data_IF_274749087907
#
_entry.id   IF_274749087907
#
_cell.length_a   1.000
_cell.length_b   1.000
_cell.length_c   1.000
_cell.angle_alpha   90.00
_cell.angle_beta   90.00
_cell.angle_gamma   90.00
#
_symmetry.space_group_name_H-M   'P 1'
#
loop_
_entity.id
_entity.type
_entity.pdbx_description
1 polymer ?
#
# COMPACT_ATOMS: atom_id res chain seq x y z
N UNK A 1 -45.66 42.89 57.02
CA UNK A 1 -47.08 42.71 56.04
C UNK A 1 -46.56 43.23 54.94
N UNK A 2 -46.25 42.15 53.70
CA UNK A 2 -46.15 42.38 52.47
C UNK A 2 -45.12 41.28 51.60
N UNK A 3 -45.53 40.61 50.86
CA UNK A 3 -45.63 39.30 50.40
C UNK A 3 -44.37 38.43 49.86
N UNK A 4 -44.85 37.18 50.07
CA UNK A 4 -44.37 35.98 49.09
C UNK A 4 -43.57 35.92 47.80
N UNK A 5 -42.14 35.33 47.52
CA UNK A 5 -41.65 35.37 46.14
C UNK A 5 -41.15 33.64 46.36
N UNK A 6 -42.07 32.77 45.80
CA UNK A 6 -41.66 31.77 45.52
C UNK A 6 -40.57 31.83 43.78
N UNK A 7 -39.62 31.39 43.67
CA UNK A 7 -39.65 30.88 42.40
C UNK A 7 -38.37 29.88 42.51
N UNK A 8 -38.80 28.34 41.98
CA UNK A 8 -38.23 27.28 40.92
C UNK A 8 -36.76 26.94 41.00
N UNK A 9 -36.62 25.57 41.71
CA UNK A 9 -35.91 24.57 41.21
C UNK A 9 -35.64 24.73 39.99
N UNK A 10 -34.14 25.04 39.72
CA UNK A 10 -33.61 24.40 38.62
C UNK A 10 -32.99 23.11 37.76
N UNK A 11 -34.19 22.72 37.08
CA UNK A 11 -34.35 21.02 36.33
C UNK A 11 -32.76 21.04 35.45
N UNK A 12 -31.81 20.07 35.50
CA UNK A 12 -30.03 19.77 34.88
C UNK A 12 -31.28 19.53 33.41
N UNK A 13 -30.68 20.86 32.35
CA UNK A 13 -30.71 20.11 31.07
C UNK A 13 -29.94 19.23 30.46
N UNK A 14 -30.27 18.11 29.91
CA UNK A 14 -29.88 16.91 29.23
C UNK A 14 -29.62 17.26 28.16
N UNK A 15 -28.18 17.10 28.39
CA UNK A 15 -26.81 17.81 27.16
C UNK A 15 -26.79 16.17 26.30
N UNK A 16 -27.52 15.73 25.92
CA UNK A 16 -27.72 14.80 24.64
C UNK A 16 -26.44 15.11 23.83
N UNK A 17 -25.10 14.98 23.74
CA UNK A 17 -24.44 15.03 22.57
C UNK A 17 -24.79 14.36 21.33
N UNK A 18 -25.15 15.02 20.50
CA UNK A 18 -25.22 14.55 18.97
C UNK A 18 -23.94 14.37 18.09
N UNK A 19 -23.29 12.89 18.15
CA UNK A 19 -22.70 13.06 17.36
C UNK A 19 -22.54 12.70 16.31
N UNK A 20 -22.76 13.77 15.02
CA UNK A 20 -23.35 13.35 13.86
C UNK A 20 -22.22 12.26 13.43
N UNK A 21 -22.32 11.41 12.32
CA UNK A 21 -21.56 9.87 11.94
C UNK A 21 -20.66 10.54 10.87
N UNK A 22 -19.10 10.76 11.02
CA UNK A 22 -18.14 11.38 10.67
C UNK A 22 -18.06 10.27 9.12
N UNK A 23 -18.61 9.20 9.86
CA UNK A 23 -18.57 8.00 8.01
C UNK A 23 -19.43 8.46 6.77
N UNK A 24 -19.71 9.67 6.99
CA UNK A 24 -20.46 9.81 5.50
C UNK A 24 -19.49 10.80 4.55
N UNK A 25 -18.37 10.89 5.38
CA UNK A 25 -17.41 12.15 4.28
C UNK A 25 -16.69 11.41 3.85
N UNK A 26 -16.16 10.34 4.92
CA UNK A 26 -14.85 9.72 3.68
C UNK A 26 -15.50 8.51 2.68
N UNK A 27 -16.64 8.39 2.81
CA UNK A 27 -17.00 7.23 1.80
C UNK A 27 -17.00 8.14 0.25
N UNK A 28 -17.67 9.35 -0.08
CA UNK A 28 -17.77 10.34 -1.10
C UNK A 28 -16.22 10.79 -1.55
N UNK A 29 -15.25 10.72 -0.87
CA UNK A 29 -13.76 10.86 -1.25
C UNK A 29 -13.01 9.96 -2.30
N UNK A 30 -13.50 8.74 -1.66
CA UNK A 30 -12.68 7.35 -2.01
C UNK A 30 -12.85 6.94 -3.42
N UNK A 31 -13.93 7.31 -4.48
CA UNK A 31 -14.07 6.87 -5.40
C UNK A 31 -13.54 8.04 -6.41
N UNK A 32 -13.71 9.18 -5.91
CA UNK A 32 -12.82 10.50 -6.34
C UNK A 32 -11.26 10.07 -6.46
N UNK A 33 -10.45 9.52 -5.75
CA UNK A 33 -9.00 9.29 -5.45
C UNK A 33 -9.06 7.86 -6.20
N UNK A 34 -9.29 7.20 -6.37
CA UNK A 34 -9.42 6.05 -7.52
C UNK A 34 -9.60 6.44 -8.61
N UNK A 35 -10.77 7.07 -9.42
CA UNK A 35 -11.27 7.59 -10.18
C UNK A 35 -10.25 8.75 -10.68
N UNK A 36 -9.61 9.26 -10.15
CA UNK A 36 -8.06 10.35 -9.99
C UNK A 36 -7.11 9.58 -10.38
N UNK A 37 -6.79 8.73 -9.78
CA UNK A 37 -5.59 8.08 -9.90
C UNK A 37 -5.80 7.22 -11.29
N UNK A 38 -6.64 6.74 -11.84
CA UNK A 38 -7.30 6.07 -13.21
C UNK A 38 -7.09 7.33 -14.37
N UNK A 39 -6.82 8.91 -14.12
CA UNK A 39 -6.97 9.63 -14.90
C UNK A 39 -5.42 10.40 -14.62
N UNK A 40 -4.34 9.87 -14.12
CA UNK A 40 -3.41 10.17 -13.90
C UNK A 40 -2.56 9.51 -15.05
N UNK A 41 -2.46 10.96 -16.40
CA UNK A 41 -2.07 10.73 -17.39
C UNK A 41 -0.69 9.79 -17.07
N UNK A 42 -0.15 8.42 -17.92
CA UNK A 42 1.05 8.06 -18.04
C UNK A 42 1.82 8.66 -19.08
N UNK A 43 2.61 10.14 -18.01
CA UNK A 43 3.36 10.43 -18.36
C UNK A 43 4.75 9.31 -19.69
N UNK A 44 4.51 9.13 -20.69
CA UNK A 44 5.68 8.42 -21.27
C UNK A 44 6.48 9.62 -21.77
N UNK A 45 7.37 9.83 -21.06
CA UNK A 45 8.25 11.47 -21.58
C UNK A 45 9.04 11.68 -20.54
N UNK A 46 9.50 10.91 -19.06
CA UNK A 46 10.99 10.66 -18.77
C UNK A 46 11.55 9.81 -19.56
N UNK A 47 12.41 10.13 -20.98
CA UNK A 47 13.73 9.06 -21.07
C UNK A 47 14.46 8.98 -19.60
N UNK A 48 14.16 8.38 -18.75
CA UNK A 48 14.97 7.62 -17.82
C UNK A 48 16.06 7.21 -18.78
N UNK A 49 17.05 7.10 -18.68
CA UNK A 49 18.90 6.51 -19.58
C UNK A 49 17.93 4.60 -19.55
N UNK A 50 17.46 3.81 -20.42
CA UNK A 50 17.77 2.57 -20.48
C UNK A 50 18.86 2.17 -20.22
N UNK A 51 19.14 2.09 -18.81
CA UNK A 51 20.46 1.34 -18.14
C UNK A 51 19.53 1.70 -16.74
N UNK A 52 20.13 0.42 -16.14
CA UNK A 52 20.34 0.98 -14.37
C UNK A 52 21.17 1.42 -14.38
N UNK A 53 20.73 2.97 -13.46
CA UNK A 53 21.40 3.92 -13.07
C UNK A 53 22.27 3.45 -11.87
N UNK A 54 23.58 3.45 -11.80
CA UNK A 54 24.11 3.14 -10.64
C UNK A 54 23.58 3.49 -9.56
N UNK A 55 23.42 2.69 -8.67
CA UNK A 55 22.70 3.16 -7.01
C UNK A 55 23.30 4.23 -7.02
N UNK A 56 22.81 5.43 -6.45
CA UNK A 56 24.18 5.82 -5.27
C UNK A 56 24.05 5.12 -4.19
N UNK A 57 25.13 4.00 -4.64
CA UNK A 57 25.41 3.41 -3.25
C UNK A 57 26.05 4.67 -2.26
N UNK A 58 25.16 4.98 -1.23
CA UNK A 58 25.79 5.90 -0.14
C UNK A 58 27.39 4.59 -0.07
N UNK A 59 28.50 5.31 -0.08
CA UNK A 59 30.01 4.61 0.24
C UNK A 59 29.74 3.82 1.78
N UNK A 60 29.15 2.51 1.24
CA UNK A 60 28.14 1.92 2.58
C UNK A 60 29.67 1.00 3.28
N UNK A 61 30.61 0.95 2.42
CA UNK A 61 32.32 0.48 2.82
C UNK A 61 32.73 1.34 4.12
N UNK A 62 32.17 2.74 3.63
CA UNK A 62 33.17 3.53 4.50
C UNK A 62 32.52 3.47 6.08
N UNK A 63 32.94 1.93 6.40
CA UNK A 63 33.34 1.63 7.85
C UNK A 63 32.30 2.52 8.98
N UNK A 64 31.03 2.26 8.50
CA UNK A 64 29.89 3.15 9.61
C UNK A 64 28.65 3.29 9.07
N UNK A 65 28.27 2.44 7.81
CA UNK A 65 26.74 2.77 7.52
C UNK A 65 25.33 2.18 7.44
N UNK A 66 25.64 0.91 8.49
CA UNK A 66 24.32 0.87 9.23
C UNK A 66 24.25 2.09 9.99
N UNK A 67 23.38 2.61 10.29
CA UNK A 67 23.26 4.10 11.86
C UNK A 67 23.16 3.52 12.50
N UNK A 68 24.97 4.01 13.25
CA UNK A 68 24.86 3.71 14.37
C UNK A 68 24.68 3.96 15.45
N UNK A 69 23.22 4.91 15.19
CA UNK A 69 22.88 5.64 15.96
C UNK A 69 21.42 4.63 16.82
N UNK A 70 21.76 4.17 18.01
CA UNK A 70 21.08 2.99 18.54
C UNK A 70 19.75 3.49 18.80
N UNK A 71 19.24 4.71 18.64
CA UNK A 71 18.52 5.52 19.17
C UNK A 71 17.10 5.43 18.08
N UNK A 72 18.06 5.15 16.48
CA UNK A 72 17.06 5.23 15.02
C UNK A 72 16.86 3.80 15.21
N UNK A 73 18.13 2.50 15.30
CA UNK A 73 17.82 1.43 15.20
C UNK A 73 16.41 1.09 16.08
N UNK A 74 16.53 1.11 17.37
CA UNK A 74 15.03 1.29 18.37
C UNK A 74 14.42 1.49 17.88
N UNK A 75 13.63 2.91 17.21
CA UNK A 75 13.08 3.34 17.04
C UNK A 75 12.21 2.91 15.75
N UNK A 76 13.10 2.47 14.98
CA UNK A 76 12.61 1.73 13.49
C UNK A 76 11.84 0.26 13.95
N UNK A 77 12.45 -0.58 15.01
CA UNK A 77 12.54 -1.93 15.41
C UNK A 77 11.17 -2.10 16.24
N UNK A 78 10.53 -0.99 16.80
CA UNK A 78 9.57 -0.51 17.92
C UNK A 78 8.42 -0.21 16.87
N UNK A 79 8.76 0.82 15.84
CA UNK A 79 7.81 1.11 14.91
C UNK A 79 7.27 -0.57 13.86
N UNK A 80 8.28 -0.79 13.34
CA UNK A 80 7.91 -2.13 12.21
C UNK A 80 7.96 -3.52 12.69
N UNK A 81 8.65 -3.13 13.90
CA UNK A 81 8.73 -4.84 14.57
C UNK A 81 9.63 -5.85 13.97
N UNK A 82 10.14 -5.55 12.97
CA UNK A 82 11.24 -5.84 12.06
C UNK A 82 12.45 -5.92 12.34
N UNK A 83 13.45 -7.00 12.73
CA UNK A 83 14.83 -6.69 12.75
C UNK A 83 15.51 -6.10 11.73
N UNK A 84 16.43 -5.35 12.00
CA UNK A 84 17.77 -4.48 11.11
C UNK A 84 18.24 -5.84 10.33
N UNK A 85 18.53 -6.05 8.85
CA UNK A 85 19.21 -6.75 8.00
C UNK A 85 20.25 -5.67 7.69
N UNK A 86 21.64 -6.12 7.46
CA UNK A 86 22.87 -5.83 7.32
C UNK A 86 22.79 -6.23 5.49
N UNK A 87 23.84 -5.26 4.56
CA UNK A 87 24.02 -6.54 3.64
C UNK A 87 22.88 -6.52 2.34
N UNK A 88 21.95 -5.48 2.20
CA UNK A 88 20.87 -6.05 1.43
C UNK A 88 21.26 -4.87 0.10
N UNK A 89 21.11 -5.79 -0.88
CA UNK A 89 21.14 -4.88 -2.01
C UNK A 89 19.64 -4.25 -2.55
N UNK A 90 20.00 -2.82 -2.90
CA UNK A 90 18.93 -2.03 -3.66
C UNK A 90 18.52 -1.66 -4.77
N UNK A 91 17.69 -2.08 -5.63
CA UNK A 91 17.60 -1.39 -6.66
C UNK A 91 16.48 -0.38 -6.93
N UNK A 92 16.63 0.66 -7.20
CA UNK A 92 15.48 1.78 -7.50
C UNK A 92 15.14 2.20 -8.94
N UNK A 93 13.47 1.51 -8.71
CA UNK A 93 12.80 1.81 -9.97
C UNK A 93 11.87 2.43 -10.13
N UNK A 94 11.97 3.26 -11.12
CA UNK A 94 11.38 4.53 -11.01
C UNK A 94 9.95 4.99 -11.97
N UNK A 95 9.32 4.21 -12.72
CA UNK A 95 8.65 3.75 -13.91
C UNK A 95 8.09 2.72 -13.29
N UNK A 96 6.48 2.29 -14.15
CA UNK A 96 5.61 1.52 -13.73
C UNK A 96 6.77 0.41 -14.47
N UNK A 97 6.27 0.27 -16.07
CA UNK A 97 6.61 -0.81 -17.02
C UNK A 97 8.35 -1.31 -16.32
N UNK A 98 9.20 -1.05 -16.23
CA UNK A 98 10.20 -1.19 -15.49
C UNK A 98 10.29 -2.04 -14.09
N UNK A 99 9.10 -1.64 -13.57
CA UNK A 99 9.14 -2.15 -11.63
C UNK A 99 7.93 -3.22 -12.71
N UNK A 100 7.32 -3.71 -13.26
CA UNK A 100 6.24 -4.56 -13.50
C UNK A 100 7.27 -5.78 -14.18
N UNK A 101 7.56 -5.51 -15.60
CA UNK A 101 8.94 -6.25 -15.80
C UNK A 101 9.48 -6.93 -14.83
N UNK A 102 10.39 -6.07 -13.94
CA UNK A 102 10.88 -7.01 -12.82
C UNK A 102 10.78 -7.67 -11.84
N UNK A 103 9.42 -6.94 -11.22
CA UNK A 103 8.44 -8.19 -10.73
C UNK A 103 7.96 -9.66 -11.42
N UNK A 104 7.46 -9.26 -12.47
CA UNK A 104 7.68 -10.83 -13.25
C UNK A 104 8.41 -11.52 -13.57
N UNK A 105 9.76 -11.30 -13.34
CA UNK A 105 11.15 -11.79 -13.91
C UNK A 105 11.19 -12.55 -12.02
N UNK A 106 10.79 -11.57 -11.17
CA UNK A 106 11.27 -12.04 -9.42
C UNK A 106 9.70 -13.35 -9.46
N UNK A 107 8.92 -13.07 -10.39
CA UNK A 107 7.48 -13.94 -9.67
C UNK A 107 8.59 -15.47 -10.91
N UNK A 108 8.81 -15.24 -11.49
CA UNK A 108 9.11 -16.24 -12.88
C UNK A 108 10.00 -17.02 -12.10
N UNK A 109 11.02 -16.70 -11.60
CA UNK A 109 11.98 -17.43 -10.77
C UNK A 109 12.24 -18.35 -9.55
N UNK A 110 10.64 -17.68 -8.82
CA UNK A 110 10.08 -17.94 -7.42
C UNK A 110 10.43 -19.13 -7.65
N UNK A 111 11.16 -20.01 -6.18
CA UNK A 111 11.22 -21.43 -6.17
C UNK A 111 10.55 -21.63 -5.14
N UNK A 112 10.38 -20.94 -4.11
CA UNK A 112 9.97 -21.69 -2.55
C UNK A 112 8.23 -20.85 -2.17
N UNK A 113 8.24 -19.57 -2.37
CA UNK A 113 6.97 -19.16 -2.33
C UNK A 113 6.27 -17.84 -3.38
N UNK A 114 5.21 -17.47 -3.55
CA UNK A 114 5.02 -16.04 -4.07
C UNK A 114 3.98 -15.51 -3.12
N UNK A 115 3.97 -14.34 -2.27
CA UNK A 115 3.23 -13.41 -2.01
C UNK A 115 3.08 -11.99 -2.79
N UNK A 116 1.81 -11.89 -3.16
CA UNK A 116 1.60 -10.69 -3.91
C UNK A 116 0.21 -9.89 -3.35
N UNK A 117 0.39 -8.81 -2.42
CA UNK A 117 -0.63 -8.27 -1.68
C UNK A 117 -0.45 -6.93 -2.93
N UNK A 118 -2.22 -6.36 -3.28
CA UNK A 118 -1.37 -5.27 -4.01
C UNK A 118 -3.18 -4.45 -3.84
N UNK A 119 -3.20 -3.24 -3.72
CA UNK A 119 -4.63 -2.04 -3.79
C UNK A 119 -5.43 -2.15 -4.61
N UNK A 120 -4.48 -2.24 -5.90
CA UNK A 120 -5.18 -1.99 -7.24
C UNK A 120 -4.68 -3.50 -8.01
N UNK A 121 -5.59 -4.59 -8.15
CA UNK A 121 -6.10 -5.17 -8.73
C UNK A 121 -7.09 -5.06 -10.67
N UNK A 122 -6.52 -5.40 -11.57
CA UNK A 122 -7.49 -5.13 -12.92
C UNK A 122 -7.15 -6.24 -13.60
N UNK A 123 -8.57 -6.64 -14.41
CA UNK A 123 -8.73 -7.61 -15.88
C UNK A 123 -8.12 -6.97 -16.90
N UNK A 124 -7.26 -6.26 -16.78
CA UNK A 124 -6.46 -5.95 -18.42
C UNK A 124 -4.80 -6.89 -18.87
N UNK A 125 -4.61 -6.38 -19.53
CA UNK A 125 -3.16 -6.22 -20.42
C UNK A 125 -2.49 -6.51 -18.64
N UNK A 126 -1.93 -6.12 -18.12
CA UNK A 126 -0.96 -6.06 -17.03
C UNK A 126 -1.23 -6.71 -15.69
N UNK A 127 -2.64 -6.71 -15.71
CA UNK A 127 -2.86 -8.13 -14.08
C UNK A 127 -3.21 -9.34 -15.12
N UNK A 128 -3.48 -9.40 -16.46
CA UNK A 128 -3.29 -10.68 -16.67
C UNK A 128 -2.20 -11.29 -17.11
N UNK A 129 -1.04 -10.43 -17.43
CA UNK A 129 0.57 -10.90 -17.40
C UNK A 129 1.05 -11.32 -16.02
N UNK A 130 0.48 -10.70 -14.88
CA UNK A 130 0.53 -11.02 -13.45
C UNK A 130 0.01 -12.77 -13.23
N UNK A 131 -1.71 -12.33 -13.85
CA UNK A 131 -2.01 -13.70 -13.59
C UNK A 131 -1.63 -15.09 -13.87
N UNK A 132 -1.30 -14.76 -15.51
CA UNK A 132 -0.71 -16.09 -15.98
C UNK A 132 0.91 -16.58 -15.36
N UNK A 133 1.60 -15.32 -15.16
CA UNK A 133 3.20 -15.61 -14.29
C UNK A 133 2.60 -16.61 -13.09
N UNK A 134 2.16 -16.15 -12.42
CA UNK A 134 1.50 -16.19 -11.21
C UNK A 134 0.66 -17.88 -11.17
N UNK A 135 0.08 -17.95 -12.07
CA UNK A 135 -0.40 -19.02 -12.27
C UNK A 135 0.64 -20.28 -12.84
N UNK A 136 1.60 -19.84 -13.84
CA UNK A 136 2.66 -20.70 -13.85
C UNK A 136 3.95 -21.19 -12.72
N UNK A 137 3.76 -20.09 -11.90
CA UNK A 137 4.15 -20.95 -10.61
C UNK A 137 3.65 -21.91 -9.37
N UNK A 138 2.56 -21.42 -9.50
CA UNK A 138 1.50 -22.58 -8.93
C UNK A 138 1.69 -23.75 -9.37
N UNK A 139 1.42 -23.86 -10.93
CA UNK A 139 1.24 -24.78 -11.75
C UNK A 139 2.74 -25.81 -11.67
N UNK A 140 3.77 -24.99 -11.19
CA UNK A 140 5.15 -25.45 -10.66
C UNK A 140 5.05 -25.74 -9.13
N UNK A 141 4.65 -26.38 -8.35
CA UNK A 141 4.23 -26.39 -7.23
C UNK A 141 4.72 -25.18 -6.58
N UNK A 142 4.84 -24.35 -6.83
CA UNK A 142 5.47 -23.00 -5.87
C UNK A 142 4.19 -22.58 -5.42
N UNK A 143 4.11 -22.68 -3.43
CA UNK A 143 2.66 -21.91 -3.21
C UNK A 143 2.66 -20.61 -3.49
N UNK A 144 1.41 -20.16 -3.85
CA UNK A 144 0.97 -18.65 -4.23
C UNK A 144 0.45 -17.97 -3.54
N UNK A 145 0.06 -16.69 -3.42
CA UNK A 145 -0.96 -16.20 -2.54
C UNK A 145 -0.93 -14.57 -2.48
N UNK A 146 -2.36 -14.44 -3.69
CA UNK A 146 -2.52 -13.25 -3.80
C UNK A 146 -3.80 -12.51 -2.62
N UNK A 147 -3.33 -11.78 -2.37
CA UNK A 147 -4.10 -10.44 -1.06
C UNK A 147 -4.35 -9.05 -1.94
N UNK A 148 -5.39 -9.06 -2.28
CA UNK A 148 -5.79 -7.87 -2.73
C UNK A 148 -7.14 -7.64 -2.45
N UNK A 149 -7.17 -5.86 -2.66
CA UNK A 149 -8.21 -5.41 -1.89
C UNK A 149 -9.76 -5.16 -2.71
N UNK A 150 -10.90 -5.66 -2.33
CA UNK A 150 -11.87 -5.11 -3.07
C UNK A 150 -12.51 -4.00 -3.86
N UNK A 151 -12.35 -3.24 -2.87
CA UNK A 151 -12.69 -1.81 -3.42
C UNK A 151 -11.52 -1.42 -4.62
N UNK A 152 -10.64 -1.85 -4.37
CA UNK A 152 -9.61 -1.17 -5.54
C UNK A 152 -9.58 -2.07 -6.78
N UNK A 153 -10.01 -3.26 -6.60
CA UNK A 153 -10.35 -4.57 -7.53
C UNK A 153 -11.79 -4.57 -7.74
N UNK A 154 -12.97 -3.97 -7.67
CA UNK A 154 -13.99 -4.14 -7.90
C UNK A 154 -14.30 -4.73 -8.85
N UNK A 155 -13.96 -4.30 -10.00
CA UNK A 155 -14.18 -4.57 -11.28
C UNK A 155 -13.19 -5.82 -12.27
N UNK A 156 -12.66 -6.95 -11.22
CA UNK A 156 -12.15 -7.64 -11.24
C UNK A 156 -13.31 -9.14 -11.20
N UNK A 157 -13.74 -9.49 -11.77
CA UNK A 157 -14.72 -10.25 -11.91
C UNK A 157 -13.81 -11.98 -11.48
N UNK A 158 -14.81 -12.24 -10.71
CA UNK A 158 -14.17 -13.63 -9.83
C UNK A 158 -14.07 -14.98 -10.90
N UNK A 159 -14.27 -15.04 -12.48
CA UNK A 159 -13.69 -15.80 -13.71
C UNK A 159 -12.19 -15.59 -13.35
N UNK A 160 -11.71 -14.64 -13.31
CA UNK A 160 -10.30 -13.97 -13.89
C UNK A 160 -9.35 -15.20 -12.22
N UNK A 161 -10.11 -15.39 -11.28
CA UNK A 161 -8.97 -16.35 -10.62
C UNK A 161 -9.37 -17.90 -10.55
N UNK A 162 -9.95 -17.50 -11.88
CA UNK A 162 -10.67 -19.41 -11.72
C UNK A 162 -9.86 -20.09 -12.99
N UNK A 163 -9.05 -19.71 -13.56
CA UNK A 163 -8.25 -20.04 -14.79
C UNK A 163 -7.31 -21.15 -14.05
#
# INVERSE_FOLDING_TARGET
>A
MLPTRGTRSAQPEDRRHSVAPIFGLCLLWQPFIIHNIRRIPYHKGMNSPSGTQPVITPDLDSEGAVPREPGLTRALRRVSGAQLRPDNTLTLLQNGPDTFDDWLAAISRAQRWVHLENYIFKADQIGRRFADALSERAAAGVPVRVLYDWYGSWDVPSRFWQQ
#
